data_IF_636384105424
#
_entry.id   IF_636384105424
#
_cell.length_a   1.000
_cell.length_b   1.000
_cell.length_c   1.000
_cell.angle_alpha   90.00
_cell.angle_beta   90.00
_cell.angle_gamma   90.00
#
_symmetry.space_group_name_H-M   'P 1'
#
loop_
_entity.id
_entity.type
_entity.pdbx_description
1 polymer ?
#
# COMPACT_ATOMS: atom_id res chain seq x y z
N UNK A 1 -24.96 5.42 0.38
CA UNK A 1 -23.96 4.99 0.29
C UNK A 1 -23.31 5.21 1.84
N UNK A 2 -22.26 4.47 2.65
CA UNK A 2 -22.26 3.77 3.58
C UNK A 2 -21.12 4.95 4.52
N UNK A 3 -21.74 6.15 5.21
CA UNK A 3 -21.07 6.77 5.88
C UNK A 3 -21.07 6.21 6.95
N UNK A 4 -19.45 5.83 8.10
CA UNK A 4 -19.51 6.17 8.77
C UNK A 4 -20.53 6.44 9.88
N UNK A 5 -20.19 5.74 11.31
CA UNK A 5 -20.88 6.74 12.68
C UNK A 5 -20.74 7.85 12.03
N UNK A 6 -22.18 8.58 12.23
CA UNK A 6 -21.97 10.29 11.84
C UNK A 6 -20.72 11.00 12.49
N UNK A 7 -20.33 11.55 11.51
CA UNK A 7 -18.73 12.36 12.28
C UNK A 7 -17.48 11.94 12.63
N UNK A 8 -17.63 10.38 12.06
CA UNK A 8 -16.19 10.24 12.30
C UNK A 8 -15.64 9.71 10.81
N UNK A 9 -14.02 10.06 10.76
CA UNK A 9 -13.55 9.51 9.35
C UNK A 9 -13.87 8.20 9.27
N UNK A 10 -14.41 7.81 7.97
CA UNK A 10 -13.82 6.53 6.81
C UNK A 10 -12.58 6.54 6.11
N UNK A 11 -11.68 5.04 6.19
CA UNK A 11 -10.63 4.75 5.65
C UNK A 11 -10.82 3.71 4.78
N UNK A 12 -10.69 3.54 4.00
CA UNK A 12 -11.14 2.21 3.05
C UNK A 12 -9.52 1.26 2.65
N UNK A 13 -9.65 0.03 2.88
CA UNK A 13 -8.49 -0.42 2.34
C UNK A 13 -8.93 -1.99 2.00
N UNK A 14 -8.49 -2.46 0.81
CA UNK A 14 -8.76 -3.74 -0.07
C UNK A 14 -7.90 -3.74 -1.44
N UNK A 15 -6.65 -3.82 -1.04
CA UNK A 15 -5.29 -3.67 -2.80
C UNK A 15 -5.78 -2.32 -3.69
N UNK A 16 -6.12 -1.27 -2.51
CA UNK A 16 -5.78 -0.16 -3.38
C UNK A 16 -4.53 0.64 -3.78
N UNK A 17 -3.44 0.05 -4.40
CA UNK A 17 -2.80 -0.07 -4.41
C UNK A 17 -2.10 1.08 -5.93
N UNK A 18 -2.80 1.55 -6.41
CA UNK A 18 -3.40 2.40 -7.83
C UNK A 18 -3.34 3.87 -7.02
N UNK A 19 -2.34 4.91 -6.76
CA UNK A 19 -3.02 5.98 -6.34
C UNK A 19 -4.42 6.99 -7.05
N UNK A 20 -4.24 6.57 -8.29
CA UNK A 20 -5.76 6.72 -9.37
C UNK A 20 -7.02 6.43 -9.03
N UNK A 21 -6.83 5.19 -8.09
CA UNK A 21 -8.21 5.05 -8.05
C UNK A 21 -8.47 5.20 -6.26
N UNK A 22 -7.25 5.32 -5.97
CA UNK A 22 -7.33 5.70 -4.35
C UNK A 22 -8.05 7.45 -4.52
N UNK A 23 -8.02 8.10 -5.43
CA UNK A 23 -8.16 9.45 -5.87
C UNK A 23 -9.78 9.61 -6.02
N UNK A 24 -10.22 8.09 -6.86
CA UNK A 24 -11.07 7.94 -6.86
C UNK A 24 -12.82 7.52 -5.98
N UNK A 25 -11.73 6.35 -4.83
CA UNK A 25 -12.78 6.42 -3.68
C UNK A 25 -12.57 7.71 -3.31
N UNK A 26 -11.76 8.33 -2.95
CA UNK A 26 -11.81 9.58 -2.48
C UNK A 26 -13.14 10.62 -2.80
N UNK A 27 -12.88 10.94 -3.52
CA UNK A 27 -13.84 12.15 -4.80
C UNK A 27 -15.24 11.73 -4.80
N UNK A 28 -15.54 10.02 -4.70
CA UNK A 28 -16.23 9.78 -4.91
C UNK A 28 -17.45 9.45 -4.00
N UNK A 29 -16.44 10.05 -2.16
CA UNK A 29 -17.40 10.04 -1.27
C UNK A 29 -17.85 8.16 -0.52
N UNK A 30 -16.77 7.60 -0.82
CA UNK A 30 -17.12 5.96 -0.66
C UNK A 30 -15.94 5.96 1.08
N UNK A 31 -15.09 6.73 0.56
CA UNK A 31 -14.26 6.66 2.01
C UNK A 31 -13.63 8.12 2.39
N UNK A 32 -13.31 8.56 3.04
CA UNK A 32 -12.62 10.07 3.55
C UNK A 32 -10.93 9.64 3.70
N UNK A 33 -10.40 8.46 2.73
CA UNK A 33 -9.14 8.72 2.69
C UNK A 33 -8.94 6.78 2.27
N UNK A 34 -7.69 6.43 2.01
CA UNK A 34 -7.16 5.17 1.72
C UNK A 34 -6.15 4.55 2.41
N UNK A 35 -6.28 3.25 2.94
CA UNK A 35 -4.64 2.97 3.55
C UNK A 35 -4.12 1.90 2.49
N UNK A 36 -3.21 2.17 2.43
CA UNK A 36 -1.68 1.36 1.21
C UNK A 36 -1.47 0.81 2.59
N UNK A 37 -1.57 -0.18 2.45
CA UNK A 37 -0.67 -1.30 4.03
C UNK A 37 0.50 -2.19 2.96
N UNK A 38 0.70 -3.43 2.30
CA UNK A 38 1.18 -3.94 1.39
C UNK A 38 2.01 -2.88 0.65
N UNK A 39 1.18 -2.22 -0.36
CA UNK A 39 2.09 -1.62 -1.39
C UNK A 39 3.43 -0.27 -0.89
N UNK A 40 2.65 0.39 0.29
CA UNK A 40 4.10 0.99 1.09
C UNK A 40 5.00 0.04 1.40
N UNK A 41 4.74 -1.13 1.92
CA UNK A 41 5.55 -2.37 2.57
C UNK A 41 6.90 -3.17 1.23
N UNK A 42 5.80 -3.08 -0.08
CA UNK A 42 6.83 -3.59 -1.25
C UNK A 42 7.32 -2.37 -1.49
N UNK A 43 6.57 -1.04 -1.43
CA UNK A 43 7.19 0.38 -1.88
C UNK A 43 7.26 1.30 -1.21
N UNK A 44 8.84 1.31 -0.31
CA UNK A 44 8.69 2.62 0.57
C UNK A 44 8.13 4.10 0.21
N UNK A 45 8.74 4.12 -0.88
CA UNK A 45 8.34 5.17 -1.85
C UNK A 45 7.63 5.79 -2.55
N UNK A 46 6.34 5.03 -2.31
CA UNK A 46 5.16 4.97 -2.89
C UNK A 46 4.24 6.24 -2.61
N UNK A 47 4.22 6.66 -1.55
CA UNK A 47 3.49 8.28 -1.34
C UNK A 47 4.55 9.06 -2.04
N UNK A 48 5.75 9.42 -2.44
CA UNK A 48 6.29 10.26 -2.94
C UNK A 48 6.29 9.92 -4.58
N UNK A 49 6.80 9.20 -4.98
CA UNK A 49 6.66 8.60 -6.43
C UNK A 49 4.81 8.89 -6.65
N UNK A 50 3.57 8.97 -5.93
CA UNK A 50 2.43 8.98 -6.53
C UNK A 50 2.39 10.57 -6.23
N UNK A 51 2.48 11.33 -5.60
CA UNK A 51 2.38 12.99 -5.44
C UNK A 51 3.57 13.46 -6.88
N UNK A 52 4.79 12.69 -6.92
CA UNK A 52 5.30 13.38 -8.45
C UNK A 52 4.84 12.77 -9.67
N UNK A 53 3.15 12.16 -9.41
CA UNK A 53 2.93 11.81 -11.18
C UNK A 53 3.51 10.35 -11.16
N UNK A 54 4.49 9.57 -10.68
CA UNK A 54 5.62 8.71 -11.27
C UNK A 54 5.04 7.39 -10.36
N UNK A 55 3.27 7.29 -10.44
CA UNK A 55 2.50 6.12 -10.39
C UNK A 55 3.53 4.88 -11.02
N UNK A 56 4.02 4.85 -12.35
CA UNK A 56 4.09 3.67 -13.23
C UNK A 56 5.77 3.04 -12.75
N UNK A 57 5.96 4.02 -11.71
CA UNK A 57 7.34 3.06 -11.33
C UNK A 57 7.52 2.98 -9.95
N UNK A 58 6.26 2.21 -9.26
CA UNK A 58 5.83 1.86 -8.22
C UNK A 58 6.06 0.42 -8.76
N UNK A 59 6.73 0.13 -7.33
CA UNK A 59 6.94 -1.43 -6.60
C UNK A 59 5.62 -2.14 -6.59
N UNK A 60 4.77 -2.85 -7.38
CA UNK A 60 3.33 -3.31 -7.13
C UNK A 60 3.60 -4.68 -6.54
N UNK A 61 2.77 -4.80 -4.99
CA UNK A 61 2.24 -5.91 -4.33
C UNK A 61 1.77 -7.05 -5.32
N UNK A 62 2.31 -8.49 -5.15
CA UNK A 62 2.04 -9.38 -5.77
C UNK A 62 1.19 -10.11 -4.42
N UNK A 63 -0.18 -10.25 -5.28
CA UNK A 63 -1.37 -9.94 -3.78
C UNK A 63 -1.33 -11.39 -2.93
N UNK A 64 -1.35 -12.62 -3.88
CA UNK A 64 -1.31 -13.59 -3.68
C UNK A 64 0.07 -14.81 -3.14
N UNK A 65 1.46 -14.04 -3.26
CA UNK A 65 2.24 -14.53 -3.08
C UNK A 65 2.66 -14.43 -0.85
N UNK A 66 2.06 -14.51 -0.65
CA UNK A 66 1.83 -14.63 1.01
C UNK A 66 3.55 -14.35 1.37
N UNK A 67 4.65 -14.05 0.64
CA UNK A 67 5.74 -13.94 1.53
C UNK A 67 6.41 -13.01 2.72
N UNK A 68 5.22 -12.12 2.79
CA UNK A 68 5.02 -11.04 4.25
C UNK A 68 4.87 -11.52 5.48
N UNK A 69 3.88 -12.00 4.89
CA UNK A 69 2.53 -13.01 6.00
C UNK A 69 3.47 -13.94 6.84
N UNK A 70 3.80 -14.73 6.08
CA UNK A 70 4.81 -16.16 6.31
C UNK A 70 6.16 -15.76 6.79
N UNK A 71 6.53 -14.60 6.91
CA UNK A 71 7.79 -14.19 7.61
C UNK A 71 7.83 -13.35 8.40
N UNK A 72 6.57 -12.60 8.92
CA UNK A 72 6.50 -11.37 9.74
C UNK A 72 6.98 -11.81 11.10
N UNK A 73 7.09 -12.82 11.39
CA UNK A 73 7.13 -13.07 12.78
C UNK A 73 9.17 -13.13 12.94
N UNK A 74 9.86 -13.39 11.93
CA UNK A 74 11.11 -13.45 11.59
C UNK A 74 11.88 -12.48 10.96
N UNK A 75 11.07 -11.35 10.81
CA UNK A 75 11.44 -9.95 9.83
C UNK A 75 10.56 -10.21 8.73
N UNK A 76 9.90 -9.59 8.03
CA UNK A 76 9.05 -9.44 7.42
C UNK A 76 9.49 -9.28 6.05
N UNK A 77 9.23 -10.25 5.11
CA UNK A 77 10.18 -9.87 3.89
C UNK A 77 9.21 -10.02 2.68
N UNK A 78 9.41 -8.98 0.98
CA UNK A 78 8.76 -8.90 0.35
C UNK A 78 9.02 -9.78 -0.97
N UNK A 79 8.83 -10.09 -1.51
CA UNK A 79 8.80 -10.93 -2.58
C UNK A 79 9.29 -10.21 -3.85
N UNK A 80 8.92 -8.96 -3.96
CA UNK A 80 9.46 -7.96 -5.33
C UNK A 80 10.61 -7.14 -4.73
N UNK A 81 11.06 -7.44 -3.65
CA UNK A 81 12.31 -6.98 -3.27
C UNK A 81 13.64 -7.45 -4.01
N UNK A 82 14.69 -6.23 -4.43
CA UNK A 82 15.79 -6.98 -4.65
C UNK A 82 16.41 -8.14 -3.46
N UNK A 83 17.72 -8.77 -3.76
CA UNK A 83 17.88 -9.89 -3.19
C UNK A 83 19.18 -9.20 -1.91
N UNK A 84 19.37 -8.18 -2.43
CA UNK A 84 20.42 -7.97 -1.67
C UNK A 84 19.65 -7.15 -0.58
N UNK A 85 18.41 -6.23 -0.90
CA UNK A 85 17.47 -5.45 0.30
C UNK A 85 16.44 -6.71 1.73
N UNK A 86 16.20 -8.24 0.64
CA UNK A 86 15.51 -8.87 1.81
C UNK A 86 17.33 -9.19 2.40
N UNK A 87 18.17 -9.44 2.48
CA UNK A 87 19.24 -9.69 3.54
C UNK A 87 19.27 -8.71 4.50
N UNK A 88 19.23 -7.20 3.52
CA UNK A 88 19.53 -6.17 5.07
C UNK A 88 18.29 -5.81 5.84
N UNK A 89 17.08 -5.78 4.90
CA UNK A 89 16.40 -5.02 5.27
C UNK A 89 15.92 -3.88 4.83
N UNK A 90 14.90 -3.18 4.14
CA UNK A 90 14.39 -1.72 3.53
C UNK A 90 13.94 -0.48 4.80
N UNK A 91 14.71 -0.94 6.39
CA UNK A 91 14.91 0.29 7.26
C UNK A 91 15.99 0.18 8.25
N UNK A 92 16.98 -0.66 7.45
CA UNK A 92 18.64 -0.70 8.02
C UNK A 92 19.24 0.74 7.22
#
# INVERSE_FOLDING_TARGET
FNRGIRGTPVFACGRIYDPALGETVITRGVADGIVVSRGMFADPDWVLKAEEGRAADLLHCIPDCYECIQTQKTGATCAVWPYEIKKKGIWD
#
